data_IF_300509106947
#
_entry.id   IF_300509106947
#
_cell.length_a   1.000
_cell.length_b   1.000
_cell.length_c   1.000
_cell.angle_alpha   90.00
_cell.angle_beta   90.00
_cell.angle_gamma   90.00
#
_symmetry.space_group_name_H-M   'P 1'
#
loop_
_entity.id
_entity.type
_entity.pdbx_description
1 polymer ?
#
# COMPACT_ATOMS: atom_id res chain seq x y z
N UNK A 1 20.12 33.97 28.64
CA UNK A 1 19.79 32.76 28.77
C UNK A 1 18.48 32.46 27.79
N UNK A 2 18.92 31.53 26.89
CA UNK A 2 18.28 31.19 25.82
C UNK A 2 17.21 30.13 26.14
N UNK A 3 15.86 30.69 25.94
CA UNK A 3 14.89 29.68 26.21
C UNK A 3 14.55 28.84 24.96
N UNK A 4 14.98 27.55 25.02
CA UNK A 4 14.72 26.98 23.90
C UNK A 4 13.14 25.97 24.41
N UNK A 5 12.33 26.40 23.17
CA UNK A 5 10.98 26.34 23.02
C UNK A 5 10.52 25.09 22.70
N UNK A 6 10.48 24.01 23.31
CA UNK A 6 10.13 22.89 22.92
C UNK A 6 9.13 22.69 21.12
N UNK A 7 9.33 22.73 19.79
CA UNK A 7 8.80 22.18 18.71
C UNK A 7 7.69 21.34 19.11
N UNK A 8 6.41 21.02 19.68
CA UNK A 8 5.51 20.18 19.66
C UNK A 8 5.05 19.87 18.17
N UNK A 9 5.78 19.10 17.37
CA UNK A 9 5.00 18.55 16.58
C UNK A 9 3.98 17.90 16.54
N UNK A 10 2.68 18.84 16.64
CA UNK A 10 1.12 18.25 16.67
C UNK A 10 1.29 17.87 14.95
N UNK A 11 1.70 16.32 15.11
CA UNK A 11 1.03 15.66 14.03
C UNK A 11 -0.81 15.95 13.82
N UNK A 12 -1.38 16.79 13.21
CA UNK A 12 -2.79 16.78 12.50
C UNK A 12 -2.83 15.06 12.45
N UNK A 13 -4.07 14.44 13.15
CA UNK A 13 -4.37 13.31 12.37
C UNK A 13 -5.07 13.64 10.96
N UNK A 14 -4.68 12.97 10.36
CA UNK A 14 -5.23 12.93 8.53
C UNK A 14 -6.52 12.52 8.64
N UNK A 15 -7.32 14.10 7.33
CA UNK A 15 -9.13 14.19 7.85
C UNK A 15 -9.33 12.26 7.66
N UNK A 16 -10.28 12.26 8.45
CA UNK A 16 -11.23 10.53 7.91
C UNK A 16 -11.86 10.98 6.62
N UNK A 17 -11.02 9.90 5.61
CA UNK A 17 -11.55 9.98 4.24
C UNK A 17 -12.77 9.25 4.18
N UNK A 18 -13.52 9.02 3.20
CA UNK A 18 -15.00 8.77 3.20
C UNK A 18 -15.04 7.62 2.10
N UNK A 19 -14.05 6.48 2.71
CA UNK A 19 -13.63 5.43 1.68
C UNK A 19 -15.02 4.55 1.54
N UNK A 20 -14.87 4.00 0.43
CA UNK A 20 -16.12 3.01 0.05
C UNK A 20 -15.64 1.93 0.02
N UNK A 21 -16.04 0.83 0.62
CA UNK A 21 -15.71 -0.68 0.60
C UNK A 21 -16.65 -1.29 -0.02
N UNK A 22 -16.23 -1.71 -1.67
CA UNK A 22 -17.35 -2.69 -2.00
C UNK A 22 -16.17 -4.18 -2.13
N UNK A 23 -16.99 -5.25 -1.85
CA UNK A 23 -16.46 -6.99 -1.88
C UNK A 23 -17.42 -8.01 -2.38
N UNK A 24 -17.01 -8.63 -3.20
CA UNK A 24 -17.23 -9.61 -4.23
C UNK A 24 -16.75 -11.33 -3.56
N UNK A 25 -16.93 -12.13 -4.29
CA UNK A 25 -16.10 -13.51 -3.32
C UNK A 25 -15.15 -13.57 -3.58
N UNK A 26 -14.16 -12.63 -4.25
CA UNK A 26 -12.84 -12.95 -4.75
C UNK A 26 -12.01 -11.61 -4.65
N UNK A 27 -12.18 -10.44 -4.38
CA UNK A 27 -11.70 -9.18 -3.96
C UNK A 27 -13.06 -8.34 -3.15
N UNK A 28 -11.75 -7.33 -2.84
CA UNK A 28 -11.96 -6.17 -1.92
C UNK A 28 -11.71 -5.13 -2.75
N UNK A 29 -12.62 -4.03 -3.12
CA UNK A 29 -12.03 -2.57 -3.40
C UNK A 29 -12.49 -2.00 -2.63
N UNK A 30 -11.23 -0.85 -2.07
CA UNK A 30 -11.55 0.47 -1.28
C UNK A 30 -11.48 1.57 -2.31
N UNK A 31 -12.09 2.87 -2.35
CA UNK A 31 -12.19 3.73 -3.78
C UNK A 31 -12.74 5.11 -2.39
N UNK A 32 -12.43 5.98 -3.40
CA UNK A 32 -13.33 7.23 -2.57
C UNK A 32 -14.13 7.98 -3.67
N UNK A 33 -15.92 8.42 -3.25
CA UNK A 33 -16.50 8.86 -4.09
C UNK A 33 -15.85 10.04 -4.99
N UNK A 34 -15.25 10.69 -4.59
CA UNK A 34 -15.02 12.26 -5.16
C UNK A 34 -13.69 12.57 -5.91
N UNK A 35 -12.95 10.68 -5.48
CA UNK A 35 -11.94 10.72 -6.64
C UNK A 35 -12.45 8.91 -7.39
N UNK A 36 -12.60 8.95 -8.41
CA UNK A 36 -12.78 8.23 -9.19
C UNK A 36 -11.44 7.37 -9.67
N UNK A 37 -10.97 7.69 -9.33
CA UNK A 37 -9.32 7.34 -10.07
C UNK A 37 -8.56 6.92 -8.55
N UNK A 38 -9.37 7.15 -7.51
CA UNK A 38 -8.34 6.65 -6.36
C UNK A 38 -9.68 4.69 -6.27
N UNK A 39 -7.90 4.05 -6.29
CA UNK A 39 -8.22 2.92 -5.30
C UNK A 39 -7.69 1.80 -5.37
N UNK A 40 -7.54 0.89 -4.24
CA UNK A 40 -7.13 -0.03 -3.93
C UNK A 40 -7.85 -1.40 -3.93
N UNK A 41 -7.55 -2.82 -5.29
CA UNK A 41 -8.13 -3.53 -5.05
C UNK A 41 -7.08 -5.02 -4.58
N UNK A 42 -7.75 -5.46 -3.58
CA UNK A 42 -6.98 -7.16 -2.85
C UNK A 42 -8.21 -7.80 -2.98
N UNK A 43 -7.05 -8.97 -3.88
CA UNK A 43 -7.51 -10.04 -4.09
C UNK A 43 -6.93 -10.95 -3.31
N UNK A 44 -8.00 -11.92 -2.98
CA UNK A 44 -8.04 -13.26 -2.28
C UNK A 44 -7.26 -14.57 -3.14
N UNK A 45 -6.37 -14.89 -3.14
CA UNK A 45 -5.50 -15.72 -3.76
C UNK A 45 -5.68 -17.30 -3.08
N UNK A 46 -5.19 -18.13 -3.58
CA UNK A 46 -5.15 -19.78 -2.47
C UNK A 46 -3.56 -18.71 -1.93
N UNK A 47 -3.10 -18.59 -2.20
CA UNK A 47 -1.83 -18.32 -1.05
C UNK A 47 -1.87 -16.87 -0.63
N UNK A 48 -2.88 -15.89 -0.43
CA UNK A 48 -2.74 -15.20 0.63
C UNK A 48 -3.48 -14.10 -0.22
N UNK A 49 -3.85 -12.70 0.37
CA UNK A 49 -4.06 -11.32 0.24
C UNK A 49 -2.80 -11.04 -1.21
N UNK A 50 -3.26 -9.96 -2.40
CA UNK A 50 -2.79 -9.87 -3.46
C UNK A 50 -3.08 -8.33 -3.75
N UNK A 51 -2.56 -7.32 -3.80
CA UNK A 51 -2.37 -5.87 -4.23
C UNK A 51 -2.72 -5.66 -6.10
N UNK A 52 -4.16 -5.73 -6.36
CA UNK A 52 -4.15 -6.21 -7.82
C UNK A 52 -4.37 -4.80 -8.67
N UNK A 53 -4.64 -4.29 -7.61
CA UNK A 53 -4.68 -2.59 -8.18
C UNK A 53 -4.46 -1.12 -6.77
N UNK A 54 -3.52 -0.58 -7.43
CA UNK A 54 -2.88 0.34 -6.39
C UNK A 54 -2.60 1.66 -6.92
N UNK A 55 -3.89 2.69 -7.46
CA UNK A 55 -3.72 3.35 -7.91
C UNK A 55 -4.31 4.96 -6.61
N UNK A 56 -3.28 6.01 -6.62
CA UNK A 56 -3.41 7.02 -5.41
C UNK A 56 -4.23 7.99 -6.28
N UNK A 57 -4.74 8.34 -7.55
CA UNK A 57 -5.55 9.35 -7.90
C UNK A 57 -4.87 10.82 -7.32
N UNK A 58 -5.69 11.42 -6.91
CA UNK A 58 -5.31 13.04 -6.30
C UNK A 58 -5.08 12.90 -5.10
N UNK A 59 -4.76 11.51 -4.75
CA UNK A 59 -4.73 11.62 -3.16
C UNK A 59 -3.09 11.48 -2.59
N UNK A 60 -2.83 11.59 -1.70
CA UNK A 60 -1.80 11.32 -0.58
C UNK A 60 -1.63 9.86 -0.61
N UNK A 61 0.10 9.39 -0.50
CA UNK A 61 0.04 7.91 -0.75
C UNK A 61 -0.27 7.61 0.51
N UNK A 62 -0.24 8.28 1.59
CA UNK A 62 -0.69 7.95 3.38
C UNK A 62 -2.52 7.48 3.25
N UNK A 63 -2.94 8.32 2.37
CA UNK A 63 -4.56 7.84 1.70
C UNK A 63 -4.47 6.19 1.15
N UNK A 64 -3.90 6.18 0.70
CA UNK A 64 -3.52 4.85 -0.11
C UNK A 64 -3.11 3.54 0.35
N UNK A 65 -2.85 3.59 1.60
CA UNK A 65 -1.90 2.86 2.52
C UNK A 65 -3.11 2.33 3.59
N UNK A 66 -3.70 4.04 3.84
CA UNK A 66 -5.42 3.39 4.70
C UNK A 66 -5.92 2.58 4.43
N UNK A 67 -6.46 3.02 2.71
CA UNK A 67 -7.14 2.00 1.68
C UNK A 67 -7.05 0.55 2.00
N UNK A 68 -5.51 0.30 1.97
CA UNK A 68 -4.95 -0.62 2.02
C UNK A 68 -5.19 -1.24 3.22
N UNK A 69 -4.94 -0.72 4.30
CA UNK A 69 -5.02 -1.47 5.98
C UNK A 69 -6.91 -1.61 5.68
N UNK A 70 -7.80 -0.90 5.49
CA UNK A 70 -9.13 -1.08 5.27
C UNK A 70 -9.37 -2.34 4.58
N UNK A 71 -9.17 -2.36 3.68
CA UNK A 71 -8.85 -3.74 2.71
C UNK A 71 -8.70 -4.99 3.46
N UNK A 72 -7.35 -5.18 4.25
CA UNK A 72 -7.11 -5.91 4.44
C UNK A 72 -7.53 -6.56 5.97
N UNK A 73 -8.32 -5.17 6.65
CA UNK A 73 -9.31 -5.53 8.23
C UNK A 73 -10.54 -5.77 7.19
N UNK A 74 -11.05 -5.61 6.49
CA UNK A 74 -12.22 -6.33 6.11
C UNK A 74 -12.22 -7.68 5.39
N UNK A 75 -10.66 -8.08 4.95
CA UNK A 75 -10.57 -9.73 4.39
C UNK A 75 -10.09 -10.58 6.01
N UNK A 76 -10.11 -9.85 6.90
CA UNK A 76 -9.85 -10.46 8.49
C UNK A 76 -8.64 -10.93 8.36
N UNK A 77 -7.28 -10.31 7.50
CA UNK A 77 -5.91 -10.49 7.71
C UNK A 77 -5.54 -9.72 8.37
N UNK A 78 -5.08 -10.67 9.51
CA UNK A 78 -4.33 -9.61 10.82
C UNK A 78 -2.93 -9.93 10.88
N UNK A 79 -2.17 -10.54 9.93
CA UNK A 79 -0.49 -11.17 10.17
C UNK A 79 -0.38 -11.36 8.10
N UNK A 80 0.24 -10.36 8.59
CA UNK A 80 0.96 -10.69 6.92
C UNK A 80 2.54 -11.05 6.87
N UNK A 81 2.83 -12.41 6.39
CA UNK A 81 4.11 -13.16 5.72
C UNK A 81 5.13 -12.32 4.80
N UNK A 82 4.10 -12.08 3.30
CA UNK A 82 4.12 -11.36 2.29
C UNK A 82 2.97 -10.87 1.81
N UNK A 83 2.70 -9.65 1.40
CA UNK A 83 2.16 -8.94 0.53
C UNK A 83 2.48 -8.58 -1.18
N UNK A 84 1.92 -9.65 -2.36
CA UNK A 84 2.27 -9.11 -3.59
C UNK A 84 1.61 -7.77 -3.97
N UNK A 85 1.90 -6.85 -4.55
CA UNK A 85 1.56 -5.68 -5.49
C UNK A 85 1.46 -5.85 -7.12
N UNK A 86 0.81 -6.39 -7.40
CA UNK A 86 0.96 -6.35 -9.08
C UNK A 86 0.75 -5.41 -10.20
N UNK A 87 1.79 -5.53 -11.14
CA UNK A 87 1.10 -4.86 -12.46
C UNK A 87 1.38 -3.81 -12.13
N UNK A 88 2.44 -3.03 -11.35
CA UNK A 88 2.74 -1.33 -11.08
C UNK A 88 3.25 -1.18 -11.71
N UNK A 89 4.05 -1.01 -12.49
CA UNK A 89 4.38 -0.50 -13.44
C UNK A 89 4.03 -1.45 -15.33
N UNK A 90 4.27 -1.20 -16.43
CA UNK A 90 3.70 -1.52 -17.70
C UNK A 90 5.14 -1.45 -18.69
N UNK A 91 5.20 -2.54 -18.88
CA UNK A 91 6.66 -2.02 -20.26
C UNK A 91 7.89 -2.40 -19.00
N UNK A 92 7.95 -3.23 -18.20
CA UNK A 92 8.95 -3.82 -17.59
C UNK A 92 9.98 -2.78 -17.42
N UNK A 93 11.29 -3.76 -17.25
CA UNK A 93 12.42 -3.19 -16.94
C UNK A 93 13.36 -1.97 -18.47
N UNK A 94 12.29 -1.44 -19.06
CA UNK A 94 12.74 -0.47 -20.44
C UNK A 94 13.29 0.45 -19.83
N UNK A 95 14.74 0.84 -20.60
CA UNK A 95 15.02 1.98 -20.19
C UNK A 95 14.38 3.29 -19.71
N UNK A 96 13.68 3.62 -20.48
CA UNK A 96 12.99 4.56 -19.38
C UNK A 96 11.60 4.15 -18.96
N UNK A 97 11.50 3.43 -18.21
CA UNK A 97 10.79 3.11 -16.97
C UNK A 97 11.23 3.03 -15.40
N UNK A 98 12.96 3.49 -15.76
CA UNK A 98 13.62 3.94 -14.22
C UNK A 98 12.65 4.84 -13.28
N UNK A 99 12.40 5.79 -13.39
CA UNK A 99 11.57 6.75 -12.83
C UNK A 99 10.48 6.41 -12.20
N UNK A 100 9.54 5.70 -12.93
CA UNK A 100 8.50 4.59 -12.93
C UNK A 100 8.37 3.82 -11.75
N UNK A 101 9.61 2.89 -11.97
CA UNK A 101 9.98 1.61 -10.81
C UNK A 101 10.49 2.52 -9.73
N UNK A 102 11.13 3.66 -9.57
CA UNK A 102 11.78 4.18 -8.35
C UNK A 102 10.19 4.75 -7.42
N UNK A 103 9.28 5.86 -8.18
CA UNK A 103 7.90 6.11 -7.93
C UNK A 103 7.39 5.23 -7.20
N UNK A 104 7.04 3.24 -7.66
CA UNK A 104 6.13 2.68 -7.83
C UNK A 104 6.70 1.96 -6.57
N UNK A 105 8.14 1.68 -6.40
CA UNK A 105 8.40 0.63 -4.96
C UNK A 105 8.46 2.01 -4.00
N UNK A 106 8.62 3.53 -4.35
CA UNK A 106 8.48 4.20 -3.30
C UNK A 106 7.23 4.04 -2.52
N UNK A 107 6.16 4.07 -3.44
CA UNK A 107 4.72 4.11 -3.30
C UNK A 107 4.53 2.74 -2.35
N UNK A 108 4.92 1.43 -2.99
CA UNK A 108 4.89 0.44 -2.08
C UNK A 108 5.48 -0.20 -0.84
N UNK A 109 6.88 0.77 -0.69
CA UNK A 109 7.40 0.92 0.43
C UNK A 109 6.99 1.83 1.82
N UNK A 110 6.06 2.87 1.03
CA UNK A 110 6.05 3.12 2.06
C UNK A 110 4.60 3.33 2.83
N UNK A 111 3.27 2.40 2.06
CA UNK A 111 2.38 1.46 2.12
C UNK A 111 2.53 0.59 3.50
N UNK A 112 3.46 -0.44 2.97
CA UNK A 112 4.43 -1.29 3.45
C UNK A 112 4.86 -0.91 4.69
N UNK A 113 5.43 0.03 5.34
CA UNK A 113 5.81 0.57 6.44
C UNK A 113 4.69 1.30 7.43
N UNK A 114 3.54 1.84 6.76
CA UNK A 114 2.23 2.11 7.48
C UNK A 114 1.47 0.94 7.62
N UNK A 115 1.65 0.20 7.09
CA UNK A 115 0.75 -1.57 7.31
C UNK A 115 1.74 -2.46 8.67
N UNK A 116 3.25 -2.07 8.41
CA UNK A 116 4.32 -2.28 9.54
C UNK A 116 3.78 -2.02 11.19
N UNK A 117 4.24 -0.89 10.57
CA UNK A 117 3.28 -0.21 12.04
C UNK A 117 2.25 -0.35 12.41
N UNK A 118 1.22 -0.40 11.69
CA UNK A 118 -0.04 -0.66 12.48
C UNK A 118 -0.25 -1.87 12.84
N UNK A 119 0.31 -3.04 12.09
CA UNK A 119 0.33 -4.06 12.71
C UNK A 119 1.59 -4.78 13.84
N UNK A 120 2.00 -4.08 14.28
CA UNK A 120 3.62 -4.10 14.91
C UNK A 120 4.53 -5.62 14.15
N UNK A 121 4.00 -5.29 13.14
CA UNK A 121 5.31 -6.29 12.24
C UNK A 121 6.25 -5.33 11.40
N UNK A 122 7.46 -6.37 10.93
CA UNK A 122 9.00 -5.37 10.43
C UNK A 122 8.65 -5.95 8.84
N UNK A 123 9.16 -5.11 8.52
CA UNK A 123 9.76 -5.66 7.30
C UNK A 123 10.79 -5.90 6.63
N UNK A 124 10.73 -7.06 6.28
CA UNK A 124 12.40 -8.34 6.18
C UNK A 124 12.29 -7.41 4.42
N UNK A 125 11.91 -7.19 3.32
CA UNK A 125 12.46 -6.82 2.66
C UNK A 125 11.20 -6.33 1.12
N UNK A 126 11.52 -5.92 0.23
CA UNK A 126 11.09 -5.79 -0.74
C UNK A 126 11.84 -5.85 -2.44
N UNK A 127 11.40 -7.21 -3.20
CA UNK A 127 11.89 -7.36 -4.27
C UNK A 127 10.93 -7.06 -5.70
N UNK A 128 11.58 -7.39 -6.35
CA UNK A 128 10.81 -7.06 -7.76
C UNK A 128 10.83 -8.13 -8.50
N UNK A 129 9.27 -8.58 -9.38
CA UNK A 129 10.04 -9.41 -9.76
C UNK A 129 8.83 -9.33 -11.39
N UNK A 130 9.92 -9.43 -12.77
CA UNK A 130 9.14 -9.00 -13.72
C UNK A 130 8.06 -10.22 -14.36
N UNK A 131 6.71 -9.95 -14.73
CA UNK A 131 5.79 -11.04 -15.17
C UNK A 131 5.14 -10.17 -16.28
N UNK A 132 5.60 -11.00 -17.69
CA UNK A 132 4.59 -10.57 -18.90
C UNK A 132 4.77 -9.29 -19.15
N UNK A 133 6.06 -8.45 -19.26
CA UNK A 133 6.40 -7.39 -19.51
C UNK A 133 6.03 -6.16 -18.39
N UNK A 134 5.70 -6.63 -17.37
CA UNK A 134 5.10 -5.17 -16.00
C UNK A 134 5.62 -5.92 -15.19
N UNK A 135 6.07 -5.13 -14.25
CA UNK A 135 6.87 -5.19 -12.59
C UNK A 135 6.04 -5.18 -11.47
N UNK A 136 5.99 -6.57 -10.75
CA UNK A 136 5.33 -6.56 -9.46
C UNK A 136 6.21 -6.14 -8.56
N UNK A 137 5.76 -6.11 -7.24
CA UNK A 137 6.24 -5.82 -6.23
C UNK A 137 6.19 -6.46 -4.99
N UNK A 138 6.95 -7.63 -4.03
CA UNK A 138 6.60 -8.08 -3.31
C UNK A 138 7.07 -8.01 -2.40
N UNK A 139 6.23 -7.71 -0.84
CA UNK A 139 7.28 -7.19 0.16
C UNK A 139 6.97 -8.29 1.45
N UNK A 140 7.53 -8.57 1.95
CA UNK A 140 7.99 -9.30 2.67
C UNK A 140 7.42 -9.20 4.47
N UNK A 141 7.31 -9.95 4.85
CA UNK A 141 7.23 -9.30 6.92
C UNK A 141 7.23 -10.09 7.98
N UNK A 142 8.06 -9.67 8.60
CA UNK A 142 8.70 -10.71 9.54
C UNK A 142 8.12 -9.87 11.08
N UNK A 143 8.71 -10.68 12.23
CA UNK A 143 7.98 -10.04 13.83
C UNK A 143 6.23 -10.07 13.94
N UNK A 144 6.84 -10.12 14.96
CA UNK A 144 5.07 -10.36 15.32
C UNK A 144 5.31 -11.14 16.78
N UNK A 145 5.29 -11.63 17.41
CA UNK A 145 4.96 -12.35 19.16
C UNK A 145 3.31 -12.74 19.27
#
# INVERSE_FOLDING_TARGET
>A
MAKIVPIRTYRQAAPALPFVVEQDDFSIKVSLPDDPIFWVRLEMAAAGPVVSDFNPGSQQEESLARALSRALDKAAVKRLSGLPFLDMVRGGLQPNNGPALIEARNRVQRAAEFLAGERRQTIEGVSMRERRGKMDFIVSFGGGN
#
